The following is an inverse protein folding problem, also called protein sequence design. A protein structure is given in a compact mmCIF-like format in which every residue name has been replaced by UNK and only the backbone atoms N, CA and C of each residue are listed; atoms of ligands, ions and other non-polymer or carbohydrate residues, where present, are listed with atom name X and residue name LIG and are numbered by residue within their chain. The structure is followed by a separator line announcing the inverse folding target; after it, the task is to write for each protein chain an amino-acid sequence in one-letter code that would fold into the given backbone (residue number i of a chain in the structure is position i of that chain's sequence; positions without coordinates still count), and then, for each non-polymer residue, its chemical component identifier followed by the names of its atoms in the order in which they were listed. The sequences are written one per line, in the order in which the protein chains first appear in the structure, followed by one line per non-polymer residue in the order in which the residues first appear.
data_IF_130997236620
#
_entry.id   IF_130997236620
#
_cell.length_a   1.000
_cell.length_b   1.000
_cell.length_c   1.000
_cell.angle_alpha   90.00
_cell.angle_beta   90.00
_cell.angle_gamma   90.00
#
_symmetry.space_group_name_H-M   'P 1'
#
loop_
_entity.id
_entity.type
_entity.pdbx_description
1 polymer ?
#
# COMPACT_ATOMS: atom_id res chain seq x y z
N UNK A 1 7.24 12.81 11.60
CA UNK A 1 7.47 11.85 10.12
C UNK A 1 6.65 10.42 10.56
N UNK A 2 5.90 10.20 9.45
CA UNK A 2 4.92 9.42 9.81
C UNK A 2 5.65 8.46 8.92
N UNK A 3 5.72 7.29 10.01
CA UNK A 3 5.84 6.03 9.60
C UNK A 3 4.47 5.09 9.04
N UNK A 4 4.85 4.09 8.59
CA UNK A 4 3.47 3.15 8.20
C UNK A 4 3.85 1.94 8.75
N UNK A 5 3.23 1.38 9.84
CA UNK A 5 3.06 -0.31 9.90
C UNK A 5 2.78 -1.11 9.05
N UNK A 6 2.79 -2.02 8.66
CA UNK A 6 2.87 -2.87 7.73
C UNK A 6 3.28 -4.87 7.88
N UNK A 7 2.26 -5.28 7.97
CA UNK A 7 2.54 -6.51 8.11
C UNK A 7 3.12 -7.38 6.66
N UNK A 8 3.90 -8.33 7.20
CA UNK A 8 4.81 -8.96 6.04
C UNK A 8 4.00 -10.32 5.95
N UNK A 9 4.77 -11.21 5.31
CA UNK A 9 4.26 -12.54 4.92
C UNK A 9 4.35 -13.72 6.07
N UNK A 10 5.69 -12.98 7.53
CA UNK A 10 5.74 -13.86 8.19
C UNK A 10 4.63 -13.60 9.40
N UNK A 11 4.02 -12.25 9.17
CA UNK A 11 2.92 -12.12 10.14
C UNK A 11 3.60 -11.28 10.91
N UNK A 12 4.75 -11.10 10.94
CA UNK A 12 5.19 -9.44 11.92
C UNK A 12 4.83 -8.23 11.21
N UNK A 13 5.09 -7.29 12.23
CA UNK A 13 5.07 -5.81 11.52
C UNK A 13 6.19 -5.47 11.69
N UNK A 14 6.37 -4.93 10.49
CA UNK A 14 7.89 -3.91 9.78
C UNK A 14 7.12 -2.31 10.17
N UNK A 15 7.82 -1.02 10.35
CA UNK A 15 7.85 0.41 10.34
C UNK A 15 8.27 0.35 8.85
N UNK A 16 7.51 0.76 7.45
CA UNK A 16 8.29 1.42 6.53
C UNK A 16 8.46 3.02 6.94
N UNK A 17 9.52 3.80 6.48
CA UNK A 17 10.13 4.62 6.85
C UNK A 17 9.35 5.40 5.49
N UNK A 18 9.62 7.46 5.83
CA UNK A 18 8.38 7.59 4.77
C UNK A 18 9.22 8.36 3.88
N UNK A 19 10.37 7.79 3.86
CA UNK A 19 10.97 8.10 2.03
C UNK A 19 10.63 7.09 1.35
N UNK A 20 10.89 5.49 1.68
CA UNK A 20 10.16 4.33 1.03
C UNK A 20 9.17 4.71 0.17
N UNK A 21 7.82 5.13 1.01
CA UNK A 21 6.71 5.64 1.22
C UNK A 21 6.61 6.53 -0.36
N UNK A 22 7.25 7.05 -0.15
CA UNK A 22 7.61 9.12 -1.04
C UNK A 22 8.09 8.45 -2.40
N UNK A 23 8.95 7.60 -2.30
CA UNK A 23 9.99 7.09 -3.66
C UNK A 23 8.70 5.79 -4.08
N UNK A 24 7.80 4.89 -4.06
CA UNK A 24 6.37 4.11 -4.39
C UNK A 24 5.98 5.21 -5.18
N UNK A 25 5.89 6.39 -4.39
CA UNK A 25 4.90 7.29 -5.50
C UNK A 25 5.24 8.03 -5.87
N UNK A 26 6.58 8.35 -5.81
CA UNK A 26 7.42 8.54 -7.39
C UNK A 26 7.27 7.92 -8.29
N UNK A 27 7.09 6.62 -8.28
CA UNK A 27 7.27 5.44 -9.46
C UNK A 27 5.82 5.32 -9.98
N UNK A 28 5.03 5.83 -9.50
CA UNK A 28 3.68 5.39 -9.96
C UNK A 28 2.94 6.49 -10.27
N UNK A 29 1.90 6.08 -11.60
CA UNK A 29 1.29 7.57 -11.66
C UNK A 29 0.05 7.89 -10.93
N UNK A 30 -0.81 7.05 -10.64
CA UNK A 30 -1.58 7.56 -9.61
C UNK A 30 -1.64 7.55 -8.09
N UNK A 31 -2.03 8.42 -7.49
CA UNK A 31 -1.63 8.64 -6.08
C UNK A 31 -2.12 7.53 -4.63
N UNK A 32 -0.70 7.41 -4.37
CA UNK A 32 -0.68 6.22 -3.27
C UNK A 32 -1.92 6.48 -2.14
N UNK A 33 -2.55 5.34 -1.77
CA UNK A 33 -3.98 5.73 -1.13
C UNK A 33 -3.28 5.05 0.33
N UNK A 34 -3.36 5.91 1.13
CA UNK A 34 -2.95 5.92 2.59
C UNK A 34 -4.07 5.73 3.58
N UNK A 35 -3.82 5.35 5.05
CA UNK A 35 -4.62 5.44 5.66
C UNK A 35 -5.23 6.76 6.05
N UNK A 36 -4.36 7.81 5.73
CA UNK A 36 -4.63 9.25 6.12
C UNK A 36 -5.35 10.00 4.67
N UNK A 37 -5.10 8.81 3.54
CA UNK A 37 -5.99 9.56 2.62
C UNK A 37 -7.66 9.62 2.78
N UNK A 38 -8.37 11.00 2.47
CA UNK A 38 -9.55 11.04 2.37
C UNK A 38 -10.62 10.09 1.89
N UNK A 39 -10.37 9.21 0.85
CA UNK A 39 -10.76 8.40 -0.03
C UNK A 39 -10.39 6.65 0.30
N UNK A 40 -9.96 6.62 1.66
CA UNK A 40 -9.08 5.31 2.30
C UNK A 40 -10.29 4.18 2.48
N UNK A 41 -11.48 4.95 3.19
CA UNK A 41 -12.62 3.82 3.25
C UNK A 41 -13.28 3.56 2.39
N UNK A 42 -13.67 4.79 0.81
CA UNK A 42 -14.19 4.39 0.06
C UNK A 42 -13.54 3.31 -1.34
N UNK A 43 -12.12 3.39 -0.78
CA UNK A 43 -11.09 2.57 -1.95
C UNK A 43 -10.87 1.41 -1.42
N UNK A 44 -11.00 0.90 0.09
CA UNK A 44 -10.85 -0.38 0.61
C UNK A 44 -11.54 -1.27 0.68
N UNK A 45 -13.40 -0.70 0.32
CA UNK A 45 -14.35 -1.98 0.25
C UNK A 45 -14.18 -2.55 -0.45
N UNK A 46 -14.46 -3.75 -0.19
CA UNK A 46 -14.97 -4.68 -1.34
C UNK A 46 -16.31 -5.15 -1.56
N UNK A 47 -17.00 -6.37 -2.10
CA UNK A 47 -18.28 -6.19 -2.58
C UNK A 47 -18.99 -7.08 -1.64
N UNK A 48 -18.12 -7.87 -0.28
CA UNK A 48 -18.19 -8.91 0.68
C UNK A 48 -17.95 -7.85 1.85
N UNK A 49 -19.17 -7.09 2.42
CA UNK A 49 -18.94 -6.30 3.43
C UNK A 49 -18.49 -7.28 4.87
N UNK A 50 -18.94 -8.37 4.95
CA UNK A 50 -18.26 -9.25 6.11
C UNK A 50 -16.69 -9.12 6.49
N UNK A 51 -15.97 -8.60 5.25
CA UNK A 51 -14.67 -8.88 5.28
C UNK A 51 -14.00 -6.99 5.08
N UNK A 52 -13.63 -6.48 6.24
CA UNK A 52 -13.31 -5.25 6.83
C UNK A 52 -12.29 -5.10 7.03
N UNK A 53 -10.80 -5.08 5.98
CA UNK A 53 -9.58 -5.47 6.43
C UNK A 53 -9.75 -3.57 5.90
N UNK A 54 -8.10 -3.78 6.40
CA UNK A 54 -7.36 -2.13 6.68
C UNK A 54 -5.94 -2.29 6.03
N UNK A 55 -5.78 -2.07 5.11
CA UNK A 55 -4.20 -2.48 4.51
C UNK A 55 -3.67 -1.09 4.55
N UNK A 56 -2.56 -1.12 5.43
CA UNK A 56 -1.72 0.16 5.21
C UNK A 56 -1.54 1.36 4.09
N UNK A 57 -1.27 0.57 2.52
CA UNK A 57 -1.51 0.96 1.27
C UNK A 57 -2.35 0.39 0.34
N UNK A 58 -2.57 0.93 -0.47
CA UNK A 58 -3.17 0.73 -1.62
C UNK A 58 -3.03 1.81 -2.99
N UNK A 59 -2.25 0.33 -3.92
CA UNK A 59 -1.66 1.25 -4.93
C UNK A 59 -2.81 0.77 -6.37
N UNK A 60 -3.38 2.36 -6.86
CA UNK A 60 -4.10 1.91 -7.70
C UNK A 60 -3.23 2.03 -9.11
N UNK A 61 -3.26 0.82 -9.75
CA UNK A 61 -2.48 0.78 -10.44
C UNK A 61 -3.14 1.48 -12.27
N UNK A 62 -2.57 2.07 -12.71
CA UNK A 62 -3.20 2.79 -14.35
C UNK A 62 -2.66 2.21 -15.47
N UNK A 63 -1.30 1.13 -15.36
CA UNK A 63 -0.50 0.61 -16.06
C UNK A 63 0.44 -0.77 -16.15
N UNK A 64 0.91 -0.91 -16.65
CA UNK A 64 2.03 -2.07 -16.47
C UNK A 64 3.08 -1.81 -15.47
N UNK A 65 3.79 -0.32 -15.89
CA UNK A 65 4.53 -0.10 -15.17
C UNK A 65 4.36 0.47 -13.84
N UNK A 66 3.31 0.55 -13.04
CA UNK A 66 2.87 0.88 -11.47
C UNK A 66 2.41 -0.51 -11.62
N UNK A 67 2.24 -1.77 -11.82
CA UNK A 67 2.36 -3.03 -11.37
C UNK A 67 3.33 -3.38 -11.19
N UNK A 68 4.27 -3.28 -12.10
CA UNK A 68 5.58 -3.67 -11.70
C UNK A 68 6.34 -2.94 -10.45
N UNK A 69 6.17 -1.83 -10.45
CA UNK A 69 6.31 -0.85 -9.72
C UNK A 69 6.23 -1.70 -7.71
N UNK A 70 4.64 -1.93 -7.96
CA UNK A 70 3.95 -2.32 -6.56
C UNK A 70 4.39 -3.58 -6.07
N UNK A 71 5.09 -4.30 -6.98
CA UNK A 71 5.10 -5.16 -7.01
C UNK A 71 6.39 -5.65 -6.49
N UNK A 72 7.25 -5.08 -7.21
CA UNK A 72 9.00 -5.11 -7.23
C UNK A 72 8.88 -4.40 -5.33
N UNK A 73 8.29 -3.72 -5.10
CA UNK A 73 8.17 -2.78 -3.64
C UNK A 73 7.48 -3.74 -2.42
N UNK A 74 6.54 -4.73 -3.00
CA UNK A 74 6.13 -5.49 -2.13
C UNK A 74 6.92 -6.66 -1.66
N UNK A 75 7.69 -6.82 -3.16
CA UNK A 75 8.61 -7.72 -2.87
C UNK A 75 9.94 -7.84 -1.89
N UNK A 76 10.46 -6.45 -2.14
CA UNK A 76 11.58 -5.84 -1.69
C UNK A 76 11.65 -5.66 -0.18
N UNK A 77 10.43 -5.34 0.06
CA UNK A 77 9.60 -5.06 1.88
C UNK A 77 9.09 -6.49 2.72
N UNK A 78 8.93 -7.37 2.03
CA UNK A 78 7.81 -9.13 2.06
C UNK A 78 6.84 -8.44 2.60
N UNK A 79 6.13 -7.48 2.02
CA UNK A 79 4.65 -7.36 2.63
C UNK A 79 3.77 -8.17 2.27
N UNK A 80 2.79 -8.07 3.41
CA UNK A 80 2.06 -9.28 3.14
C UNK A 80 0.95 -8.63 1.95
N UNK A 81 0.64 -8.95 1.28
CA UNK A 81 -0.29 -8.54 0.08
C UNK A 81 -1.60 -9.12 0.24
#
# INVERSE_FOLDING_TARGET
MSHVSITTLTGNQIQLDAQCVADLQAAIREPLVTAASPDYDAVRQIWNGMHDKRPALIVRCRGVADVIAAVNFARTHELLT
#
